data_IF_808722565083
#
_entry.id   IF_808722565083
#
_cell.length_a   1.000
_cell.length_b   1.000
_cell.length_c   1.000
_cell.angle_alpha   90.00
_cell.angle_beta   90.00
_cell.angle_gamma   90.00
#
_symmetry.space_group_name_H-M   'P 1'
#
loop_
_entity.id
_entity.type
_entity.pdbx_description
1 polymer ?
#
# COMPACT_ATOMS: atom_id res chain seq x y z
N UNK A 1 18.11 2.70 -1.44
CA UNK A 1 16.99 3.15 -0.44
C UNK A 1 15.78 2.06 -0.60
N UNK A 2 15.02 2.03 0.79
CA UNK A 2 14.40 0.39 0.30
C UNK A 2 13.28 1.09 -0.29
N UNK A 3 12.95 -0.44 -1.10
CA UNK A 3 11.55 0.09 -2.28
C UNK A 3 10.47 0.47 -1.28
N UNK A 4 10.58 -0.35 -0.36
CA UNK A 4 8.71 -0.11 0.26
C UNK A 4 9.17 0.39 1.75
N UNK A 5 8.29 1.88 1.85
CA UNK A 5 8.50 2.62 3.47
C UNK A 5 7.02 1.74 4.00
N UNK A 6 7.68 1.40 5.55
CA UNK A 6 6.69 1.19 6.50
C UNK A 6 6.57 2.82 7.74
N UNK A 7 5.23 2.47 7.75
CA UNK A 7 4.57 3.76 9.00
C UNK A 7 4.02 2.78 9.75
N UNK A 8 4.52 2.37 10.90
CA UNK A 8 3.66 2.00 11.91
C UNK A 8 3.64 2.52 13.13
N UNK A 9 2.65 2.07 14.01
CA UNK A 9 2.68 2.11 15.56
C UNK A 9 3.59 0.94 16.55
N UNK A 10 3.54 0.08 15.71
CA UNK A 10 4.88 -0.82 16.63
C UNK A 10 3.54 -1.46 17.49
N UNK A 11 2.50 -2.16 17.20
CA UNK A 11 1.30 -2.79 17.99
C UNK A 11 1.26 -3.92 17.74
N UNK A 12 2.12 -4.14 16.33
CA UNK A 12 1.27 -6.07 15.87
C UNK A 12 2.59 -6.15 15.74
N UNK A 13 2.80 -7.70 15.39
CA UNK A 13 3.76 -8.76 15.27
C UNK A 13 3.79 -9.23 13.49
N UNK A 14 3.59 -8.10 12.34
CA UNK A 14 3.60 -8.03 11.02
C UNK A 14 5.46 -8.70 10.63
N UNK A 15 5.28 -9.24 9.70
CA UNK A 15 6.35 -9.81 9.34
C UNK A 15 6.89 -9.00 7.80
N UNK A 16 7.72 -7.75 7.86
CA UNK A 16 7.95 -6.70 7.37
C UNK A 16 8.95 -7.08 6.62
N UNK A 17 9.49 -8.57 6.95
CA UNK A 17 10.82 -9.08 6.40
C UNK A 17 10.39 -9.31 4.88
N UNK A 18 9.52 -10.09 5.04
CA UNK A 18 8.98 -11.04 4.09
C UNK A 18 7.92 -10.08 3.25
N UNK A 19 7.18 -9.15 3.58
CA UNK A 19 6.62 -8.59 2.77
C UNK A 19 7.26 -7.71 2.05
N UNK A 20 8.57 -7.10 2.28
CA UNK A 20 9.48 -6.26 1.62
C UNK A 20 10.28 -7.37 0.83
N UNK A 21 10.52 -8.48 1.00
CA UNK A 21 10.57 -9.45 -0.08
C UNK A 21 9.73 -9.57 -1.53
N UNK A 22 8.29 -9.73 -1.02
CA UNK A 22 7.43 -9.82 -2.29
C UNK A 22 7.53 -8.61 -2.68
N UNK A 23 7.54 -7.32 -2.20
CA UNK A 23 7.58 -6.38 -3.25
C UNK A 23 9.05 -5.94 -4.23
N UNK A 24 10.10 -7.07 -3.53
CA UNK A 24 11.17 -6.85 -4.30
C UNK A 24 11.10 -7.58 -5.25
N UNK A 25 10.88 -8.73 -5.35
CA UNK A 25 10.35 -9.98 -5.95
C UNK A 25 9.68 -9.96 -7.53
N UNK A 26 8.33 -8.76 -6.90
CA UNK A 26 7.60 -8.06 -8.12
C UNK A 26 8.23 -7.18 -8.84
N UNK A 27 9.30 -6.12 -8.01
CA UNK A 27 9.35 -5.29 -8.73
C UNK A 27 10.85 -5.50 -9.55
N UNK A 28 11.45 -7.10 -9.53
CA UNK A 28 12.79 -7.30 -10.09
C UNK A 28 12.39 -8.43 -11.35
N UNK A 29 10.62 -8.99 -11.19
CA UNK A 29 9.85 -9.43 -12.27
C UNK A 29 9.40 -8.21 -13.25
N UNK A 30 9.10 -7.24 -13.02
CA UNK A 30 8.19 -6.04 -13.62
C UNK A 30 9.07 -5.69 -14.86
N UNK A 31 9.43 -5.29 -16.07
CA UNK A 31 10.19 -4.93 -17.46
C UNK A 31 10.45 -3.31 -17.23
N UNK A 32 11.83 -2.89 -16.97
CA UNK A 32 11.98 -1.77 -16.76
C UNK A 32 11.53 -0.45 -17.24
N UNK A 33 10.62 -0.64 -18.10
CA UNK A 33 10.12 0.00 -18.91
C UNK A 33 8.74 0.87 -18.15
N UNK A 34 8.23 -0.53 -17.19
CA UNK A 34 6.71 0.05 -16.66
C UNK A 34 6.94 0.24 -15.56
N UNK A 35 7.90 0.97 -14.91
CA UNK A 35 8.05 1.56 -13.66
C UNK A 35 8.73 3.01 -14.46
N UNK A 36 7.84 3.86 -13.56
CA UNK A 36 8.00 5.67 -14.09
C UNK A 36 9.16 5.48 -12.71
N UNK A 37 10.43 5.77 -12.64
CA UNK A 37 10.78 6.91 -11.82
C UNK A 37 10.84 8.44 -12.07
N UNK A 38 10.10 8.72 -10.61
CA UNK A 38 9.76 9.68 -10.45
C UNK A 38 10.95 10.54 -9.51
N UNK A 39 11.34 11.44 -10.37
CA UNK A 39 12.78 12.36 -10.45
C UNK A 39 12.91 12.93 -9.56
N UNK A 40 12.57 12.67 -8.11
CA UNK A 40 12.46 14.32 -7.38
C UNK A 40 12.40 13.59 -5.39
N UNK A 41 13.84 13.07 -5.64
CA UNK A 41 14.45 13.52 -4.29
C UNK A 41 13.72 12.02 -3.32
N UNK A 42 14.57 11.87 -2.17
CA UNK A 42 14.72 10.67 -1.06
C UNK A 42 13.66 9.71 -0.93
N UNK A 43 12.51 10.51 -1.00
CA UNK A 43 10.92 9.95 -0.43
C UNK A 43 10.55 9.33 -1.71
N UNK A 44 10.83 9.88 -3.01
CA UNK A 44 10.49 9.30 -4.52
C UNK A 44 10.90 8.14 -5.11
N UNK A 45 12.06 7.30 -4.17
CA UNK A 45 12.28 6.16 -4.43
C UNK A 45 11.77 5.00 -4.08
N UNK A 46 10.29 5.27 -2.91
CA UNK A 46 9.88 4.25 -2.52
C UNK A 46 8.87 4.16 -3.59
N UNK A 47 9.01 2.74 -4.03
CA UNK A 47 7.61 2.34 -5.37
C UNK A 47 6.51 2.11 -4.23
N UNK A 48 6.58 1.56 -2.83
CA UNK A 48 5.24 1.39 -2.12
C UNK A 48 5.78 1.93 -0.89
N UNK A 49 4.46 2.89 -0.10
CA UNK A 49 4.21 2.65 1.25
C UNK A 49 3.17 1.99 2.07
N UNK A 50 4.03 1.30 2.88
CA UNK A 50 2.73 0.79 3.91
C UNK A 50 2.25 1.58 4.78
N UNK A 51 1.01 1.53 5.63
CA UNK A 51 0.53 2.01 6.70
C UNK A 51 -0.07 1.71 7.43
N UNK A 52 0.72 1.12 8.96
CA UNK A 52 0.14 0.04 9.76
C UNK A 52 -0.27 0.50 10.88
N UNK A 53 -1.47 1.19 11.30
CA UNK A 53 -1.65 1.35 12.86
C UNK A 53 -3.22 0.81 13.14
N UNK A 54 -3.34 0.30 14.56
CA UNK A 54 -4.31 0.13 15.10
C UNK A 54 -5.50 0.76 14.84
N UNK A 55 -5.13 1.94 15.24
CA UNK A 55 -6.38 2.93 14.90
C UNK A 55 -6.42 3.41 13.43
N UNK A 56 -7.71 3.10 12.94
CA UNK A 56 -8.25 3.17 11.54
C UNK A 56 -8.14 4.63 11.07
N UNK A 57 -8.39 5.76 12.03
CA UNK A 57 -8.60 7.48 11.80
C UNK A 57 -6.98 7.51 11.59
N UNK A 58 -5.84 7.41 12.31
CA UNK A 58 -4.74 7.21 12.39
C UNK A 58 -4.27 6.72 10.53
N UNK A 59 -4.14 5.45 10.73
CA UNK A 59 -4.04 4.94 9.40
C UNK A 59 -4.46 5.41 8.68
N UNK A 60 -5.60 6.43 8.52
CA UNK A 60 -6.43 7.07 7.45
C UNK A 60 -5.53 8.36 6.70
N UNK A 61 -5.49 8.88 8.31
CA UNK A 61 -4.80 10.45 8.35
C UNK A 61 -3.29 10.60 8.27
N UNK A 62 -2.36 9.41 8.16
CA UNK A 62 -1.35 8.78 7.82
C UNK A 62 -0.98 8.66 6.33
N UNK A 63 -1.80 8.25 6.08
CA UNK A 63 -2.14 7.74 4.36
C UNK A 63 -2.48 9.19 3.53
N UNK A 64 -3.52 9.74 4.30
CA UNK A 64 -3.50 11.42 3.58
C UNK A 64 -2.41 12.21 3.64
N UNK A 65 -2.01 11.81 4.59
CA UNK A 65 -0.51 13.00 4.76
C UNK A 65 0.72 12.56 3.53
N UNK A 66 0.92 11.05 3.18
CA UNK A 66 1.92 10.72 2.06
C UNK A 66 1.46 10.98 0.80
N UNK A 67 0.16 10.70 0.18
CA UNK A 67 -0.30 11.64 -0.94
C UNK A 67 -0.58 12.94 -0.65
N UNK A 68 -0.58 13.30 0.30
CA UNK A 68 -0.33 15.19 -0.19
C UNK A 68 0.79 15.39 -0.58
N UNK A 69 1.86 14.66 -0.57
CA UNK A 69 3.67 14.88 -0.90
C UNK A 69 3.91 14.28 -2.24
N UNK A 70 3.00 12.96 -2.44
CA UNK A 70 3.50 11.85 -3.30
C UNK A 70 1.73 11.47 -3.90
N UNK A 71 1.25 12.36 -4.18
CA UNK A 71 0.13 12.04 -5.15
C UNK A 71 -0.14 10.31 -5.55
N UNK A 72 0.79 10.00 -6.41
CA UNK A 72 1.18 8.91 -7.16
C UNK A 72 1.41 7.49 -6.30
N UNK A 73 1.75 7.64 -5.22
CA UNK A 73 2.85 6.78 -4.49
C UNK A 73 1.76 5.58 -4.45
N UNK A 74 1.78 4.35 -4.62
CA UNK A 74 0.98 3.25 -4.41
C UNK A 74 1.12 3.32 -2.28
N UNK A 75 -0.69 3.27 -1.81
CA UNK A 75 -0.27 2.95 -0.24
C UNK A 75 -1.08 1.36 -0.50
N UNK A 76 -0.39 0.84 0.89
CA UNK A 76 -1.18 -0.43 1.43
C UNK A 76 -1.47 0.16 2.93
N UNK A 77 -2.90 -0.09 3.03
CA UNK A 77 -3.34 0.61 4.39
C UNK A 77 -3.85 -0.95 5.45
N UNK A 78 -3.16 -0.83 6.16
CA UNK A 78 -3.51 -2.54 6.94
C UNK A 78 -3.73 -1.43 8.92
N UNK A 79 -4.76 -2.13 9.30
CA UNK A 79 -5.42 -1.51 9.96
C UNK A 79 -7.04 -2.21 10.58
N UNK A 80 -7.50 -1.94 12.42
CA UNK A 80 -8.10 -3.04 13.07
C UNK A 80 -9.53 -2.54 12.90
N UNK A 81 -10.49 -2.51 11.31
CA UNK A 81 -11.42 -1.74 10.94
C UNK A 81 -12.68 -2.76 12.19
N UNK A 82 -12.65 -2.10 13.48
CA UNK A 82 -14.28 -1.87 14.02
C UNK A 82 -14.92 -1.22 13.22
N UNK A 83 -16.13 -1.87 12.92
CA UNK A 83 -17.26 -1.92 11.95
C UNK A 83 -17.46 -0.18 11.10
N UNK A 84 -16.89 1.03 11.63
CA UNK A 84 -17.55 2.08 11.50
C UNK A 84 -16.55 2.96 10.69
N UNK A 85 -15.58 2.71 9.98
CA UNK A 85 -14.85 2.88 9.29
C UNK A 85 -15.23 2.55 7.72
N UNK A 86 -16.40 2.77 7.37
CA UNK A 86 -16.97 2.66 5.91
C UNK A 86 -16.08 3.14 4.86
N UNK A 87 -16.49 2.73 3.42
CA UNK A 87 -15.91 2.96 2.16
C UNK A 87 -15.59 4.65 2.19
N UNK A 88 -16.06 5.18 2.27
CA UNK A 88 -15.95 6.87 2.80
C UNK A 88 -14.44 7.25 3.73
N UNK A 89 -13.99 6.87 3.93
CA UNK A 89 -12.65 7.09 4.47
C UNK A 89 -11.48 6.85 3.70
N UNK A 90 -11.91 5.71 2.72
CA UNK A 90 -11.04 5.52 1.63
C UNK A 90 -10.86 6.50 0.48
N UNK A 91 -12.28 6.70 0.12
CA UNK A 91 -12.50 8.05 -0.61
C UNK A 91 -11.79 9.12 0.24
N UNK A 92 -11.37 9.48 1.02
CA UNK A 92 -10.67 10.82 1.63
C UNK A 92 -9.06 10.79 1.16
N UNK A 93 -8.33 9.67 1.05
CA UNK A 93 -6.79 9.22 0.65
C UNK A 93 -7.01 9.97 -0.95
N UNK A 94 -6.87 11.29 -0.99
CA UNK A 94 -6.97 11.14 -2.38
C UNK A 94 -5.31 11.24 -3.10
N UNK A 95 -5.13 11.18 -4.40
CA UNK A 95 -4.64 10.85 -5.42
C UNK A 95 -5.08 9.54 -6.78
N UNK A 96 -3.47 9.81 -7.72
CA UNK A 96 -3.68 9.46 -8.69
C UNK A 96 -3.01 7.87 -8.34
N UNK A 97 -2.27 7.11 -7.65
CA UNK A 97 -1.59 5.93 -6.89
C UNK A 97 -2.54 4.79 -6.42
N UNK A 98 -2.79 3.46 -6.63
CA UNK A 98 -3.27 2.79 -6.01
C UNK A 98 -3.53 2.09 -4.37
N UNK A 99 -4.35 2.42 -4.11
CA UNK A 99 -4.91 2.21 -2.57
C UNK A 99 -5.34 1.05 -2.52
N UNK A 100 -4.96 0.47 -1.66
CA UNK A 100 -5.29 -0.98 -1.07
C UNK A 100 -5.48 -1.08 0.45
N UNK A 101 -6.32 -1.47 1.10
CA UNK A 101 -6.59 -1.77 2.51
C UNK A 101 -7.01 -3.06 2.61
N UNK A 102 -6.07 -3.59 4.07
CA UNK A 102 -6.56 -4.89 4.37
C UNK A 102 -6.66 -4.98 5.61
N UNK A 103 -7.81 -5.55 6.72
CA UNK A 103 -7.87 -5.99 7.86
C UNK A 103 -6.76 -6.56 8.31
N UNK A 104 -6.42 -6.16 9.23
CA UNK A 104 -5.63 -7.24 10.63
C UNK A 104 -6.01 -8.14 11.13
N UNK A 105 -5.76 -9.51 11.16
CA UNK A 105 -6.51 -10.77 11.87
C UNK A 105 -5.48 -11.28 12.81
N UNK A 106 -6.09 -10.73 14.22
CA UNK A 106 -4.68 -11.39 14.94
C UNK A 106 -5.08 -13.26 15.09
N UNK A 107 -5.83 -13.43 14.27
CA UNK A 107 -5.51 -14.90 14.83
C UNK A 107 -5.10 -15.67 13.16
N UNK A 108 -5.14 -15.10 12.27
CA UNK A 108 -4.18 -15.35 10.85
C UNK A 108 -2.74 -14.32 10.07
N UNK A 109 -2.38 -14.11 11.57
CA UNK A 109 -1.34 -12.77 10.61
C UNK A 109 -0.88 -13.27 8.97
N UNK A 110 -0.51 -14.41 8.97
CA UNK A 110 -0.69 -14.77 7.62
C UNK A 110 -1.56 -14.58 6.43
N UNK A 111 -2.51 -14.11 6.96
CA UNK A 111 -3.50 -13.61 5.90
C UNK A 111 -3.19 -12.05 5.34
N UNK A 112 -2.63 -10.99 6.03
CA UNK A 112 -1.79 -9.89 5.01
C UNK A 112 -1.01 -10.24 4.46
N UNK A 113 0.13 -11.12 4.60
CA UNK A 113 1.34 -12.05 3.28
C UNK A 113 0.16 -12.17 2.18
N UNK A 114 -0.43 -13.12 2.58
CA UNK A 114 -0.92 -13.48 1.23
C UNK A 114 -2.17 -12.65 0.66
N UNK A 115 -2.84 -12.12 1.26
CA UNK A 115 -3.29 -11.01 0.74
C UNK A 115 -2.30 -9.66 -0.37
N UNK A 116 -1.45 -9.51 0.30
CA UNK A 116 -0.53 -8.71 -0.08
C UNK A 116 -0.19 -9.47 -1.91
N UNK A 117 0.43 -10.98 -1.62
CA UNK A 117 1.18 -11.61 -2.65
C UNK A 117 -0.25 -11.86 -3.78
N UNK A 118 -0.96 -11.78 -3.29
CA UNK A 118 -2.04 -12.00 -4.64
C UNK A 118 -2.91 -10.85 -5.20
N UNK A 119 -2.08 -9.49 -4.51
CA UNK A 119 -2.37 -8.25 -5.03
C UNK A 119 -1.70 -7.96 -5.85
N UNK A 120 -0.16 -8.19 -5.83
CA UNK A 120 1.10 -7.68 -6.34
C UNK A 120 1.11 -8.50 -7.46
N UNK A 121 -0.11 -10.11 -7.69
CA UNK A 121 -0.18 -10.86 -8.55
C UNK A 121 -1.33 -10.10 -9.28
N UNK A 122 -2.28 -9.27 -8.93
CA UNK A 122 -3.52 -8.70 -9.47
C UNK A 122 -2.97 -7.28 -10.47
N UNK A 123 -1.66 -6.62 -9.80
CA UNK A 123 -1.42 -5.51 -10.92
C UNK A 123 -1.47 -5.97 -12.44
N UNK A 124 -0.50 -6.92 -13.17
CA UNK A 124 -0.42 -7.41 -14.66
C UNK A 124 0.38 -6.58 -15.03
N UNK A 125 1.65 -7.47 -15.52
CA UNK A 125 2.84 -6.97 -16.19
C UNK A 125 2.51 -5.40 -16.66
N UNK A 126 1.34 -5.38 -17.57
CA UNK A 126 1.27 -4.12 -18.33
C UNK A 126 0.04 -3.29 -17.37
N UNK A 127 -0.63 -2.95 -16.33
CA UNK A 127 -1.44 -1.97 -16.06
C UNK A 127 -0.17 -0.81 -15.53
N UNK A 128 -0.29 0.31 -15.87
CA UNK A 128 0.72 1.43 -15.35
C UNK A 128 0.13 1.70 -14.00
N UNK A 129 1.38 1.77 -13.15
CA UNK A 129 1.23 2.15 -11.50
C UNK A 129 0.25 3.29 -11.19
N UNK A 130 -0.14 4.41 -12.27
CA UNK A 130 -1.02 4.97 -12.55
C UNK A 130 -2.40 4.23 -12.98
N UNK A 131 -2.90 3.73 -12.07
CA UNK A 131 -4.29 3.36 -12.27
C UNK A 131 -5.55 3.84 -11.83
N UNK A 132 -6.36 5.01 -12.85
CA UNK A 132 -7.33 6.17 -12.75
C UNK A 132 -8.51 5.57 -11.34
N UNK A 133 -8.56 6.38 -10.74
CA UNK A 133 -9.31 6.23 -9.44
C UNK A 133 -11.04 5.71 -9.34
N UNK A 134 -11.24 4.99 -10.73
CA UNK A 134 -12.72 4.63 -11.07
C UNK A 134 -12.75 3.30 -11.06
N UNK A 135 -12.94 2.58 -10.08
CA UNK A 135 -14.10 1.75 -9.70
C UNK A 135 -14.13 0.08 -11.21
N UNK A 136 -13.41 -0.86 -10.46
CA UNK A 136 -13.97 -1.93 -10.37
C UNK A 136 -14.31 -2.86 -9.36
N UNK A 137 -16.01 -2.96 -9.09
CA UNK A 137 -16.52 -3.70 -8.58
C UNK A 137 -17.59 -4.57 -9.78
N UNK A 138 -17.20 -5.71 -9.44
CA UNK A 138 -18.04 -7.16 -10.01
C UNK A 138 -18.14 -7.53 -9.04
#
# INVERSE_FOLDING_TARGET
MEPVTVLTDGERCINYEKINQLFEDWIAAVPSDSVKETGRGDWENSRFCIVDYRNAEQAVSAAKAIRAFVPDVPVLVITDFQSLIRKRHLREINGTGVVKMLLWDEQDPDHVVRSIERWLHTFGYEAPLTMPSVLYLR
#
